data_IF_342268589888
#
_entry.id   IF_342268589888
#
_cell.length_a   1.000
_cell.length_b   1.000
_cell.length_c   1.000
_cell.angle_alpha   90.00
_cell.angle_beta   90.00
_cell.angle_gamma   90.00
#
_symmetry.space_group_name_H-M   'P 1'
#
loop_
_entity.id
_entity.type
_entity.pdbx_description
1 polymer ?
#
# COMPACT_ATOMS: atom_id res chain seq x y z
N UNK A 1 -13.15 -24.26 -10.97
CA UNK A 1 -12.77 -23.03 -11.16
C UNK A 1 -11.00 -23.22 -11.47
N UNK A 2 -11.16 -21.92 -12.30
CA UNK A 2 -9.65 -21.70 -12.89
C UNK A 2 -8.97 -20.49 -11.81
N UNK A 3 -7.78 -20.67 -11.19
CA UNK A 3 -7.32 -19.54 -10.70
C UNK A 3 -6.17 -19.34 -11.51
N UNK A 4 -6.12 -17.95 -11.50
CA UNK A 4 -4.92 -17.31 -12.69
C UNK A 4 -4.18 -16.28 -11.34
N UNK A 5 -2.65 -16.28 -11.61
CA UNK A 5 -1.90 -15.20 -10.65
C UNK A 5 -1.24 -14.55 -12.03
N UNK A 6 -1.12 -13.23 -11.53
CA UNK A 6 -1.03 -12.17 -12.27
C UNK A 6 0.37 -11.56 -11.22
N UNK A 7 0.63 -11.80 -10.60
CA UNK A 7 1.69 -10.99 -9.81
C UNK A 7 3.22 -11.78 -10.47
N UNK A 8 4.31 -11.62 -10.27
CA UNK A 8 5.35 -11.77 -10.83
C UNK A 8 5.98 -13.08 -10.44
N UNK A 9 6.64 -13.51 -10.84
CA UNK A 9 7.18 -15.06 -10.66
C UNK A 9 7.70 -15.41 -9.31
N UNK A 10 8.43 -14.28 -8.99
CA UNK A 10 9.11 -14.24 -7.43
C UNK A 10 8.34 -14.81 -6.85
N UNK A 11 7.05 -14.12 -6.55
CA UNK A 11 6.06 -14.00 -5.50
C UNK A 11 5.37 -15.12 -5.92
N UNK A 12 4.75 -15.26 -7.02
CA UNK A 12 4.00 -16.40 -7.54
C UNK A 12 4.79 -17.85 -6.41
N UNK A 13 6.06 -17.85 -7.13
CA UNK A 13 6.63 -18.99 -6.32
C UNK A 13 6.98 -19.14 -4.26
N UNK A 14 6.90 -17.72 -4.26
CA UNK A 14 7.14 -17.60 -3.23
C UNK A 14 5.73 -18.41 -2.07
N UNK A 15 4.76 -17.97 -2.73
CA UNK A 15 3.41 -17.86 -2.39
C UNK A 15 1.78 -17.84 -3.24
N UNK A 16 1.09 -18.79 -3.41
CA UNK A 16 -0.06 -18.60 -4.04
C UNK A 16 -1.32 -18.89 -4.10
N UNK A 17 -2.24 -19.09 -4.46
CA UNK A 17 -3.58 -19.46 -3.85
C UNK A 17 -3.35 -20.91 -4.51
N UNK A 18 -3.49 -22.21 -3.75
CA UNK A 18 -3.68 -23.62 -4.27
C UNK A 18 -4.72 -23.51 -4.92
N UNK A 19 -3.65 -24.42 -6.32
CA UNK A 19 -3.77 -24.61 -7.92
C UNK A 19 -3.73 -23.55 -8.69
N UNK A 20 -3.81 -22.57 -8.21
CA UNK A 20 -3.25 -21.29 -9.02
C UNK A 20 -2.44 -21.33 -10.54
N UNK A 21 -2.60 -21.04 -11.51
CA UNK A 21 -1.33 -21.43 -12.77
C UNK A 21 -1.00 -19.74 -12.49
N UNK A 22 0.41 -19.42 -13.14
CA UNK A 22 0.92 -18.13 -13.28
C UNK A 22 0.36 -17.51 -14.78
N UNK A 23 -0.09 -16.49 -14.43
CA UNK A 23 -0.48 -15.93 -15.71
C UNK A 23 0.62 -14.20 -16.57
N UNK A 24 0.39 -14.38 -17.20
CA UNK A 24 1.92 -13.23 -18.16
C UNK A 24 1.02 -13.25 -19.64
N UNK A 25 1.37 -11.45 -19.82
CA UNK A 25 1.47 -11.51 -21.55
C UNK A 25 1.91 -12.67 -21.81
N UNK A 26 2.92 -13.29 -22.15
CA UNK A 26 3.63 -14.29 -22.88
C UNK A 26 3.05 -15.64 -22.82
N UNK A 27 2.08 -15.93 -22.05
CA UNK A 27 1.46 -17.08 -21.96
C UNK A 27 -0.71 -16.98 -22.18
N UNK A 28 -1.15 -15.95 -22.09
CA UNK A 28 -2.30 -15.27 -21.64
C UNK A 28 -3.15 -16.38 -23.35
N UNK A 29 -2.43 -15.45 -24.53
CA UNK A 29 -2.92 -16.57 -25.94
C UNK A 29 -3.04 -17.62 -25.39
N UNK A 30 -1.94 -18.96 -25.15
CA UNK A 30 -2.10 -19.81 -24.87
C UNK A 30 -3.39 -20.47 -24.15
N UNK A 31 -3.24 -19.65 -23.08
CA UNK A 31 -4.27 -19.91 -21.61
C UNK A 31 -5.86 -19.72 -22.36
N UNK A 32 -6.10 -18.33 -23.19
CA UNK A 32 -7.33 -18.61 -23.88
C UNK A 32 -7.72 -19.38 -24.75
N UNK A 33 -6.69 -19.97 -25.22
CA UNK A 33 -7.36 -21.12 -26.83
C UNK A 33 -7.24 -22.40 -25.65
N UNK A 34 -6.70 -22.53 -24.70
CA UNK A 34 -6.51 -24.02 -24.58
C UNK A 34 -7.62 -24.48 -23.01
N UNK A 35 -8.16 -23.22 -22.89
CA UNK A 35 -9.76 -23.28 -22.02
C UNK A 35 -10.97 -22.98 -22.52
N UNK A 36 -12.01 -23.74 -21.90
CA UNK A 36 -13.50 -24.07 -22.43
C UNK A 36 -14.21 -22.86 -21.47
N UNK A 37 -14.72 -22.32 -22.85
CA UNK A 37 -15.74 -21.16 -22.41
C UNK A 37 -16.65 -20.88 -20.73
N UNK A 38 -17.03 -21.91 -20.82
CA UNK A 38 -17.76 -22.26 -19.51
C UNK A 38 -17.03 -22.87 -18.35
N UNK A 39 -16.01 -22.54 -17.95
CA UNK A 39 -14.92 -23.15 -17.21
C UNK A 39 -14.86 -21.23 -16.45
N UNK A 40 -15.79 -21.64 -15.14
CA UNK A 40 -15.66 -20.25 -14.26
C UNK A 40 -13.93 -20.03 -13.99
N UNK A 41 -13.18 -18.58 -13.83
CA UNK A 41 -11.95 -17.78 -13.79
C UNK A 41 -12.67 -16.93 -12.51
N UNK A 42 -10.93 -17.40 -12.02
CA UNK A 42 -10.81 -16.13 -10.69
C UNK A 42 -9.44 -15.93 -11.19
N UNK A 43 -9.31 -14.14 -10.89
CA UNK A 43 -7.38 -13.84 -11.78
C UNK A 43 -7.31 -12.71 -10.41
N UNK A 44 -6.25 -12.95 -10.02
CA UNK A 44 -6.01 -11.91 -8.73
C UNK A 44 -4.38 -11.39 -9.61
N UNK A 45 -4.35 -10.72 -8.16
CA UNK A 45 -2.53 -9.91 -8.74
C UNK A 45 -2.06 -9.29 -7.00
N UNK A 46 -1.48 -8.54 -7.00
CA UNK A 46 -1.19 -7.76 -5.44
C UNK A 46 -2.40 -7.42 -4.97
N UNK A 47 -2.95 -6.14 -5.67
CA UNK A 47 -3.50 -5.00 -5.77
C UNK A 47 -3.91 -4.52 -6.79
N UNK A 48 -5.27 -3.86 -7.24
CA UNK A 48 -5.08 -2.84 -7.99
C UNK A 48 -6.22 -3.30 -9.43
N UNK A 49 -5.91 -3.01 -10.33
CA UNK A 49 -6.63 -3.20 -11.53
C UNK A 49 -5.85 -4.33 -12.83
N UNK A 50 -4.45 -4.50 -12.15
CA UNK A 50 -4.34 -5.30 -13.29
C UNK A 50 -4.95 -6.64 -13.67
N UNK A 51 -5.54 -7.48 -12.68
CA UNK A 51 -6.46 -8.61 -12.58
C UNK A 51 -7.80 -8.36 -13.51
N UNK A 52 -8.31 -7.00 -13.36
CA UNK A 52 -9.24 -6.63 -14.51
C UNK A 52 -9.05 -6.48 -15.46
N UNK A 53 -7.93 -6.07 -16.20
CA UNK A 53 -7.45 -5.93 -17.82
C UNK A 53 -7.56 -7.51 -17.68
N UNK A 54 -7.10 -8.40 -17.32
CA UNK A 54 -7.16 -9.96 -17.65
C UNK A 54 -8.09 -10.20 -17.79
N UNK A 55 -9.22 -9.98 -16.97
CA UNK A 55 -10.63 -10.41 -16.78
C UNK A 55 -10.91 -9.97 -17.85
N UNK A 56 -11.47 -8.33 -18.38
CA UNK A 56 -12.02 -8.27 -19.31
C UNK A 56 -11.41 -9.15 -20.80
N UNK A 57 -10.01 -8.85 -20.93
CA UNK A 57 -9.49 -10.06 -21.70
C UNK A 57 -10.15 -11.09 -21.66
N UNK A 58 -10.64 -11.83 -20.82
CA UNK A 58 -10.89 -13.31 -21.11
C UNK A 58 -12.23 -12.65 -21.07
N UNK A 59 -13.33 -12.03 -20.76
CA UNK A 59 -14.73 -11.32 -21.23
C UNK A 59 -14.77 -11.18 -22.54
N UNK A 60 -14.08 -10.44 -23.12
CA UNK A 60 -13.61 -10.23 -24.73
C UNK A 60 -13.73 -11.29 -25.40
N UNK A 61 -13.11 -12.44 -24.62
CA UNK A 61 -13.02 -13.75 -25.46
C UNK A 61 -14.42 -15.03 -25.51
N UNK A 62 -15.14 -14.64 -25.00
CA UNK A 62 -16.38 -15.19 -24.48
C UNK A 62 -16.52 -15.95 -23.40
N UNK A 63 -15.59 -15.70 -22.41
CA UNK A 63 -15.65 -16.77 -21.19
C UNK A 63 -17.05 -15.96 -19.92
N UNK A 64 -17.88 -16.59 -20.31
CA UNK A 64 -18.75 -16.10 -19.27
C UNK A 64 -19.16 -16.07 -17.78
N UNK A 65 -18.00 -16.63 -17.28
CA UNK A 65 -17.82 -16.28 -15.74
C UNK A 65 -16.37 -16.24 -15.20
N UNK A 66 -16.38 -14.67 -15.11
CA UNK A 66 -14.65 -14.36 -14.67
C UNK A 66 -15.03 -13.18 -13.67
N UNK A 67 -14.05 -13.60 -12.44
CA UNK A 67 -13.89 -12.51 -11.20
C UNK A 67 -12.84 -11.79 -11.59
N UNK A 68 -12.78 -11.12 -10.74
CA UNK A 68 -11.36 -10.66 -10.34
C UNK A 68 -11.56 -10.31 -8.41
N UNK A 69 -10.34 -11.07 -8.02
CA UNK A 69 -10.40 -10.95 -6.50
C UNK A 69 -9.93 -9.71 -5.79
N UNK A 70 -10.94 -9.00 -5.43
CA UNK A 70 -10.75 -7.50 -4.99
C UNK A 70 -9.76 -7.64 -3.48
N UNK A 71 -8.49 -6.37 -3.27
CA UNK A 71 -7.66 -6.66 -2.78
C UNK A 71 -6.50 -7.83 -3.06
N UNK A 72 -6.65 -8.39 -4.19
CA UNK A 72 -5.69 -9.06 -4.58
C UNK A 72 -5.16 -10.30 -3.34
N UNK A 73 -3.67 -11.46 -3.64
CA UNK A 73 -3.55 -12.48 -3.11
C UNK A 73 -3.22 -12.44 -1.07
N UNK A 74 -3.23 -10.45 -0.85
CA UNK A 74 -3.18 -10.40 0.58
C UNK A 74 -4.30 -10.60 0.95
N UNK A 75 -5.00 -10.15 0.65
CA UNK A 75 -6.33 -10.21 0.85
C UNK A 75 -7.29 -11.69 0.97
N UNK A 76 -6.89 -12.58 -0.06
CA UNK A 76 -7.63 -13.95 0.04
C UNK A 76 -6.22 -14.30 1.98
N UNK A 77 -5.22 -14.15 1.54
CA UNK A 77 -4.23 -14.89 3.07
C UNK A 77 -4.93 -13.87 3.85
N UNK A 78 -5.33 -12.64 4.41
CA UNK A 78 -6.09 -11.97 5.35
C UNK A 78 -7.30 -13.19 5.80
N UNK A 79 -8.04 -13.64 5.24
CA UNK A 79 -9.36 -14.07 5.17
C UNK A 79 -9.14 -15.94 5.84
N UNK A 80 -7.99 -15.98 5.95
CA UNK A 80 -7.33 -17.37 6.43
C UNK A 80 -7.78 -16.25 8.19
N UNK A 81 -8.59 -16.96 9.13
CA UNK A 81 -9.26 -16.07 9.73
C UNK A 81 -8.13 -15.93 11.08
N UNK A 82 -7.72 -14.65 10.92
CA UNK A 82 -6.85 -13.80 11.59
C UNK A 82 -7.12 -14.10 13.27
N UNK A 83 -6.46 -14.91 14.09
CA UNK A 83 -7.04 -15.15 15.46
C UNK A 83 -7.27 -14.13 16.09
N UNK A 84 -8.49 -13.32 15.96
CA UNK A 84 -8.83 -12.32 16.80
C UNK A 84 -9.10 -12.74 18.61
N UNK A 85 -7.83 -12.05 18.75
CA UNK A 85 -8.25 -11.53 20.37
C UNK A 85 -8.55 -10.46 20.10
N UNK A 86 -9.46 -10.54 21.10
CA UNK A 86 -10.27 -9.32 21.70
C UNK A 86 -9.38 -8.37 21.68
N UNK A 87 -8.78 -6.98 20.81
CA UNK A 87 -7.91 -6.17 21.38
C UNK A 87 -8.56 -5.84 22.84
N UNK A 88 -7.60 -5.33 23.45
CA UNK A 88 -7.71 -4.64 24.91
C UNK A 88 -8.24 -3.42 24.26
N UNK A 89 -9.20 -3.11 23.98
CA UNK A 89 -9.94 -1.93 23.75
C UNK A 89 -10.09 -0.74 24.50
N UNK A 90 -9.85 0.29 25.36
CA UNK A 90 -10.50 1.47 26.29
C UNK A 90 -11.37 1.64 25.95
N UNK A 91 -11.88 2.62 26.97
CA UNK A 91 -13.57 3.11 26.76
C UNK A 91 -13.33 4.42 25.47
N UNK A 92 -12.27 5.10 25.78
CA UNK A 92 -11.70 6.47 24.99
C UNK A 92 -11.47 5.83 23.77
N UNK A 93 -10.78 4.54 23.06
CA UNK A 93 -10.22 4.54 21.72
C UNK A 93 -11.73 3.84 21.23
N UNK A 94 -12.59 3.22 22.20
CA UNK A 94 -13.66 2.64 21.87
C UNK A 94 -14.96 3.32 21.31
N UNK A 95 -15.04 4.52 21.87
CA UNK A 95 -16.01 5.69 22.14
C UNK A 95 -15.26 6.86 20.55
N UNK A 96 -13.77 6.62 20.30
CA UNK A 96 -13.59 6.97 19.02
C UNK A 96 -13.91 6.64 17.84
N UNK A 97 -13.40 5.15 17.71
CA UNK A 97 -14.00 3.86 16.73
C UNK A 97 -15.50 4.16 16.89
N UNK A 98 -16.32 4.18 17.41
CA UNK A 98 -17.72 3.85 17.36
C UNK A 98 -17.88 5.58 16.34
N UNK A 99 -17.50 6.60 16.85
CA UNK A 99 -17.57 7.64 16.31
C UNK A 99 -17.13 8.29 15.36
N UNK A 100 -16.07 7.25 14.50
CA UNK A 100 -15.87 7.30 13.02
C UNK A 100 -15.92 6.57 12.28
N UNK A 101 -17.06 5.87 12.97
CA UNK A 101 -17.96 4.47 12.21
C UNK A 101 -17.34 3.43 12.14
N UNK A 102 -16.79 3.21 13.37
CA UNK A 102 -16.00 1.65 12.89
C UNK A 102 -16.81 0.73 14.40
N UNK A 103 -16.89 -0.53 14.58
CA UNK A 103 -17.05 -1.43 15.47
C UNK A 103 -16.26 -0.95 16.71
N UNK A 104 -16.41 -1.15 17.82
CA UNK A 104 -16.29 -0.19 19.29
C UNK A 104 -14.74 -1.64 19.67
N UNK A 105 -14.96 -2.74 19.00
CA UNK A 105 -14.16 -3.87 19.43
C UNK A 105 -12.61 -3.89 18.53
N UNK A 106 -12.99 -3.76 17.56
CA UNK A 106 -12.21 -3.93 15.99
C UNK A 106 -11.07 -2.45 15.30
N UNK A 107 -10.09 -2.80 15.74
CA UNK A 107 -9.03 -1.97 15.75
C UNK A 107 -8.54 -2.36 14.20
N UNK A 108 -8.86 -3.35 13.74
CA UNK A 108 -8.20 -3.64 12.16
C UNK A 108 -9.86 -3.27 11.19
N UNK A 109 -10.99 -3.00 11.56
CA UNK A 109 -12.12 -3.03 10.76
C UNK A 109 -11.97 -2.10 9.70
N UNK A 110 -12.68 -2.37 8.51
CA UNK A 110 -12.66 -1.47 7.10
C UNK A 110 -14.13 -1.06 7.16
N UNK A 111 -13.41 0.56 6.61
CA UNK A 111 -14.87 1.06 6.13
C UNK A 111 -14.70 1.64 4.77
N UNK A 112 -15.27 2.28 4.17
CA UNK A 112 -15.20 2.37 2.94
C UNK A 112 -13.68 2.73 2.39
N UNK A 113 -13.37 2.62 1.11
CA UNK A 113 -11.59 2.63 0.86
C UNK A 113 -11.35 1.29 1.27
N UNK A 114 -11.70 0.80 1.99
CA UNK A 114 -10.60 -0.24 3.17
C UNK A 114 -9.77 0.23 4.12
N UNK A 115 -10.56 1.75 4.22
CA UNK A 115 -9.63 2.36 5.92
C UNK A 115 -9.79 1.98 6.61
N UNK A 116 -8.89 1.49 7.51
CA UNK A 116 -8.81 1.03 8.80
C UNK A 116 -8.72 2.40 9.81
N UNK A 117 -9.33 1.98 11.12
CA UNK A 117 -8.95 3.09 12.06
C UNK A 117 -7.49 3.86 12.29
N UNK A 118 -6.13 2.67 12.04
CA UNK A 118 -5.28 3.87 11.93
C UNK A 118 -5.02 3.94 11.31
N UNK A 119 -5.24 4.54 9.82
CA UNK A 119 -5.16 5.57 8.63
C UNK A 119 -6.19 6.21 8.61
N UNK A 120 -7.06 6.57 9.53
CA UNK A 120 -8.18 7.64 9.81
C UNK A 120 -7.82 8.52 10.99
N UNK A 121 -6.77 7.56 12.40
CA UNK A 121 -6.48 8.17 13.21
C UNK A 121 -5.00 8.81 12.69
N UNK A 122 -4.78 8.68 11.73
CA UNK A 122 -3.30 9.42 11.01
C UNK A 122 -3.50 10.66 10.34
N UNK A 123 -4.80 10.71 9.38
CA UNK A 123 -5.01 11.23 8.62
C UNK A 123 -5.72 12.68 8.94
N UNK A 124 -6.49 12.82 10.33
CA UNK A 124 -6.94 13.23 11.55
C UNK A 124 -5.51 13.81 12.29
N UNK A 125 -4.46 13.31 12.68
CA UNK A 125 -3.36 13.64 13.24
C UNK A 125 -3.43 13.44 14.81
N UNK A 126 -4.32 12.66 15.13
CA UNK A 126 -5.08 11.84 16.37
C UNK A 126 -3.47 10.89 16.85
N UNK A 127 -2.58 11.60 17.33
CA UNK A 127 -1.00 10.93 17.75
C UNK A 127 -1.72 10.05 19.32
N UNK A 128 -2.84 10.64 20.00
CA UNK A 128 -2.74 9.70 21.36
C UNK A 128 -3.60 8.43 20.93
N UNK A 129 -4.73 8.83 19.46
CA UNK A 129 -5.38 7.53 19.35
C UNK A 129 -4.71 6.29 18.43
N UNK A 130 -3.61 7.03 17.59
CA UNK A 130 -2.55 6.32 17.33
C UNK A 130 -1.93 5.45 18.12
N UNK A 131 -1.16 5.94 18.91
CA UNK A 131 -0.43 5.06 19.98
C UNK A 131 -1.20 4.28 20.47
N UNK A 132 -2.70 4.32 20.97
CA UNK A 132 -4.21 3.34 21.72
C UNK A 132 -4.26 2.64 20.74
N UNK A 133 -4.41 2.56 19.97
CA UNK A 133 -4.79 1.42 18.45
C UNK A 133 -3.27 0.83 18.59
N UNK A 134 -1.98 1.41 18.36
CA UNK A 134 -1.12 0.49 17.95
C UNK A 134 -0.65 -0.36 19.11
N UNK A 135 -1.07 -0.03 20.36
CA UNK A 135 -0.64 -0.58 21.85
C UNK A 135 -2.04 -1.82 21.57
N UNK A 136 -3.19 -1.48 20.81
CA UNK A 136 -4.49 -2.80 21.17
C UNK A 136 -3.93 -3.57 20.13
N UNK A 137 -2.43 -3.60 18.94
CA UNK A 137 -2.26 -4.75 18.12
C UNK A 137 -2.92 -4.24 16.63
N UNK A 138 -3.18 -3.08 16.24
CA UNK A 138 -3.58 -2.83 14.99
C UNK A 138 -2.32 -2.63 13.96
N UNK A 139 -2.95 -3.43 12.52
CA UNK A 139 -2.10 -3.55 11.83
C UNK A 139 -1.64 -2.48 10.76
N UNK A 140 -0.44 -2.09 11.40
CA UNK A 140 0.62 -1.04 10.77
C UNK A 140 1.17 -1.26 9.48
N UNK A 141 1.06 -3.06 8.81
CA UNK A 141 0.83 -2.31 7.28
C UNK A 141 -0.03 -2.61 6.37
N UNK A 142 -1.08 -2.31 7.58
CA UNK A 142 -2.06 -1.98 6.61
C UNK A 142 -2.82 -1.14 5.53
N UNK A 143 -2.76 -1.56 4.03
CA UNK A 143 -2.93 -0.44 3.32
C UNK A 143 -4.76 -0.05 2.70
N UNK A 144 -4.97 1.00 2.50
CA UNK A 144 -6.32 1.19 2.06
C UNK A 144 -6.76 0.79 0.19
N UNK A 145 -7.66 0.67 -0.37
CA UNK A 145 -7.75 0.98 -1.59
C UNK A 145 -7.62 1.08 -2.45
N UNK A 146 -6.56 2.44 -2.52
CA UNK A 146 -5.77 2.84 -3.26
C UNK A 146 -4.03 2.51 -2.75
N UNK A 147 -4.18 1.66 -1.86
CA UNK A 147 -2.07 1.25 -1.72
C UNK A 147 -1.65 2.04 -0.67
N UNK A 148 -2.53 2.87 -0.44
CA UNK A 148 -1.72 3.63 0.78
C UNK A 148 -1.48 3.15 1.92
N UNK A 149 -0.77 3.28 2.78
CA UNK A 149 -1.12 2.59 4.28
C UNK A 149 -1.24 4.12 4.78
N UNK A 150 -1.16 3.71 6.96
CA UNK A 150 -1.42 4.91 7.88
C UNK A 150 -0.48 5.96 7.43
N UNK A 151 1.00 6.20 6.81
CA UNK A 151 2.00 7.23 6.87
C UNK A 151 1.34 8.04 5.83
N UNK A 152 1.03 7.54 4.69
CA UNK A 152 0.46 7.89 3.27
C UNK A 152 -0.50 9.68 3.80
N UNK A 153 -1.38 8.91 4.80
CA UNK A 153 -2.62 9.34 5.18
C UNK A 153 -2.52 10.29 6.53
N UNK A 154 -1.19 10.10 6.65
CA UNK A 154 -0.35 11.06 7.88
C UNK A 154 -0.02 12.33 7.30
N UNK A 155 0.97 12.17 5.89
CA UNK A 155 1.43 13.18 5.39
C UNK A 155 0.33 14.06 4.50
N UNK A 156 -1.15 12.86 3.81
CA UNK A 156 -2.21 14.36 3.18
C UNK A 156 -2.53 14.49 4.41
N UNK A 157 -2.59 14.59 5.83
CA UNK A 157 -3.16 15.86 6.52
C UNK A 157 -2.25 16.59 7.18
N UNK A 158 -0.69 16.62 6.49
CA UNK A 158 0.57 17.40 7.30
C UNK A 158 0.70 17.27 8.74
N UNK A 159 0.18 16.12 9.26
CA UNK A 159 0.65 15.61 10.83
C UNK A 159 1.90 15.26 11.40
N UNK A 160 3.50 15.94 11.50
CA UNK A 160 4.16 15.59 11.74
C UNK A 160 4.53 14.83 12.39
N UNK A 161 3.89 14.89 13.97
CA UNK A 161 3.69 14.41 14.89
C UNK A 161 3.22 12.59 14.21
N UNK A 162 2.25 12.46 14.13
CA UNK A 162 1.59 11.22 13.42
C UNK A 162 2.54 10.63 13.03
N UNK A 163 3.36 11.01 11.68
CA UNK A 163 4.54 10.69 11.13
C UNK A 163 5.59 9.92 11.54
N UNK A 164 6.28 10.48 12.93
CA UNK A 164 6.96 10.43 13.94
C UNK A 164 6.36 9.15 14.65
N UNK A 165 5.15 9.24 15.57
CA UNK A 165 4.71 8.17 16.15
C UNK A 165 4.46 7.03 14.70
N UNK A 166 4.15 6.95 13.52
CA UNK A 166 3.95 5.54 12.95
C UNK A 166 5.17 5.39 12.39
N UNK A 167 6.44 6.43 12.31
CA UNK A 167 7.86 5.29 12.22
C UNK A 167 8.37 4.86 13.10
N UNK A 168 7.79 5.45 14.62
CA UNK A 168 8.75 4.62 15.60
C UNK A 168 7.77 3.48 15.73
N UNK A 169 6.74 3.44 15.38
CA UNK A 169 6.23 1.91 15.22
C UNK A 169 6.59 0.86 13.74
N UNK A 170 7.28 1.36 13.08
CA UNK A 170 8.07 0.30 12.25
C UNK A 170 7.40 0.43 11.23
N UNK A 171 6.37 1.49 10.87
CA UNK A 171 5.29 1.70 9.28
C UNK A 171 6.62 1.73 8.39
N UNK A 172 6.16 1.35 6.99
CA UNK A 172 7.05 0.83 6.11
C UNK A 172 7.02 2.45 5.21
N UNK A 173 7.95 3.61 5.78
CA UNK A 173 8.26 4.62 4.99
C UNK A 173 8.29 4.55 3.49
N UNK A 174 8.69 4.01 2.61
CA UNK A 174 8.83 3.59 0.95
C UNK A 174 7.57 3.81 0.70
N UNK A 175 6.08 2.59 1.30
CA UNK A 175 5.46 2.06 0.71
C UNK A 175 4.71 2.72 -0.55
N UNK A 176 4.80 1.85 -1.34
CA UNK A 176 3.81 2.04 -2.75
C UNK A 176 2.80 2.24 -3.03
N UNK A 177 1.79 3.25 -3.59
CA UNK A 177 0.74 3.37 -3.93
C UNK A 177 0.13 2.47 -5.21
N UNK A 178 -1.17 1.95 -5.42
CA UNK A 178 -1.54 1.00 -6.50
C UNK A 178 -0.50 1.84 -7.78
N UNK A 179 -0.10 3.46 -8.15
CA UNK A 179 0.79 3.95 -9.16
C UNK A 179 2.26 3.72 -9.01
N UNK A 180 2.67 2.94 -7.79
CA UNK A 180 3.96 3.55 -7.69
C UNK A 180 4.59 4.21 -6.90
N UNK A 181 3.85 5.24 -6.29
CA UNK A 181 4.08 6.28 -5.60
C UNK A 181 4.20 6.22 -4.10
N UNK A 182 5.09 6.91 -3.85
CA UNK A 182 5.78 6.88 -2.37
C UNK A 182 5.24 7.86 -1.66
N UNK A 183 4.41 8.36 -0.41
CA UNK A 183 4.68 9.38 0.49
C UNK A 183 5.33 10.43 0.36
N UNK A 184 6.58 10.52 0.18
CA UNK A 184 7.38 11.53 -0.01
C UNK A 184 7.23 12.10 -1.63
N UNK A 185 6.93 11.12 -2.34
CA UNK A 185 6.40 11.64 -4.47
C UNK A 185 5.28 12.84 -4.08
N UNK A 186 4.08 12.41 -3.47
CA UNK A 186 2.95 12.82 -2.65
C UNK A 186 3.54 14.31 -2.16
N UNK A 187 3.90 14.11 -0.97
CA UNK A 187 4.34 15.64 -0.56
C UNK A 187 4.94 16.53 -1.59
N UNK A 188 6.10 15.96 -2.26
CA UNK A 188 6.81 17.10 -2.86
C UNK A 188 5.86 17.58 -4.79
N UNK A 189 4.83 16.36 -5.41
CA UNK A 189 3.91 16.77 -5.85
C UNK A 189 2.91 17.81 -5.12
N UNK A 190 2.58 17.87 -3.94
CA UNK A 190 1.73 19.01 -3.15
C UNK A 190 2.63 20.08 -2.97
N UNK A 191 3.73 20.57 -2.91
CA UNK A 191 4.46 21.56 -2.56
C UNK A 191 4.68 21.38 -1.08
N UNK A 192 4.54 20.57 -0.34
CA UNK A 192 4.49 20.35 1.26
C UNK A 192 6.39 20.39 1.60
N UNK A 193 6.66 21.38 1.51
CA UNK A 193 8.26 21.21 1.82
C UNK A 193 8.55 20.84 3.31
N UNK A 194 7.55 21.13 4.45
CA UNK A 194 7.77 20.60 5.69
C UNK A 194 7.82 19.13 5.84
N UNK A 195 6.97 18.73 5.35
CA UNK A 195 6.63 17.17 5.30
C UNK A 195 7.72 16.49 4.32
N UNK A 196 8.02 17.07 3.04
CA UNK A 196 9.48 16.49 2.55
C UNK A 196 11.11 16.52 3.48
N UNK A 197 10.45 17.57 4.31
CA UNK A 197 11.91 17.75 4.80
C UNK A 197 11.92 16.76 5.89
N UNK A 198 10.84 16.21 6.53
CA UNK A 198 10.88 15.52 7.70
C UNK A 198 10.87 14.25 7.36
N UNK A 199 9.96 13.73 6.00
CA UNK A 199 10.21 12.06 5.59
C UNK A 199 12.09 12.45 5.46
N UNK A 200 12.43 13.11 4.37
CA UNK A 200 13.82 13.11 4.61
C UNK A 200 14.73 12.84 5.74
N UNK A 201 14.59 13.67 6.82
CA UNK A 201 14.76 13.66 7.76
C UNK A 201 14.49 12.30 8.29
N UNK A 202 13.82 11.22 8.16
CA UNK A 202 13.42 10.10 8.63
C UNK A 202 14.22 9.00 8.03
N UNK A 203 14.70 9.34 7.03
CA UNK A 203 15.39 8.38 5.73
C UNK A 203 14.79 7.82 4.46
N UNK A 204 13.60 8.34 4.55
CA UNK A 204 12.79 8.06 2.95
C UNK A 204 13.49 7.85 1.71
N UNK A 205 13.28 7.03 1.01
CA UNK A 205 14.31 6.21 -0.31
C UNK A 205 13.75 7.40 -1.09
N UNK A 206 14.65 8.32 -1.60
CA UNK A 206 14.35 9.39 -2.81
C UNK A 206 14.63 8.53 -4.19
N UNK A 207 15.03 8.03 -4.49
CA UNK A 207 15.33 7.18 -5.31
C UNK A 207 14.32 6.06 -6.17
N UNK A 208 13.43 6.04 -5.39
CA UNK A 208 11.92 5.56 -5.69
C UNK A 208 11.67 6.54 -6.92
N UNK A 209 10.89 5.50 -8.00
CA UNK A 209 10.33 6.04 -9.10
C UNK A 209 9.14 5.49 -8.69
N UNK A 210 8.02 6.27 -9.62
CA UNK A 210 6.30 5.89 -9.91
C UNK A 210 6.50 5.07 -11.13
N UNK A 211 5.29 4.00 -10.91
CA UNK A 211 5.13 3.14 -12.48
C UNK A 211 5.53 3.42 -13.93
N UNK A 212 5.57 5.05 -13.94
CA UNK A 212 6.13 6.40 -14.55
C UNK A 212 7.48 6.20 -14.68
N UNK A 213 8.54 5.81 -14.34
CA UNK A 213 9.91 6.34 -13.59
C UNK A 213 9.58 7.82 -13.56
N UNK A 214 8.53 8.11 -12.53
CA UNK A 214 9.31 9.56 -11.81
C UNK A 214 9.50 9.68 -10.51
N UNK A 215 10.54 10.02 -10.17
CA UNK A 215 11.16 10.20 -8.79
C UNK A 215 10.01 11.58 -8.36
N UNK A 216 10.66 11.28 -6.48
CA UNK A 216 10.14 12.03 -5.83
C UNK A 216 10.61 13.60 -6.59
N UNK A 217 11.83 13.93 -6.82
CA UNK A 217 12.53 15.02 -7.37
C UNK A 217 11.76 15.51 -8.71
N UNK A 218 11.22 14.79 -9.80
CA UNK A 218 10.67 15.14 -10.97
C UNK A 218 9.26 15.80 -10.77
N UNK A 219 8.93 15.12 -9.31
CA UNK A 219 7.61 15.95 -9.23
C UNK A 219 7.61 17.03 -8.40
N UNK A 220 8.32 17.71 -8.27
CA UNK A 220 8.45 19.02 -7.32
C UNK A 220 7.93 20.11 -7.75
N UNK A 221 6.54 20.27 -7.23
CA UNK A 221 5.90 21.40 -7.26
C UNK A 221 6.31 22.92 -6.54
N UNK A 222 7.19 23.11 -6.04
CA UNK A 222 7.62 24.18 -5.32
C UNK A 222 9.07 24.26 -5.41
N UNK A 223 9.73 25.45 -5.52
CA UNK A 223 11.47 25.70 -5.07
C UNK A 223 11.81 24.70 -3.50
N UNK A 224 11.36 25.28 -2.86
CA UNK A 224 11.76 24.64 -1.87
C UNK A 224 11.49 22.74 -1.52
N UNK A 225 10.52 22.38 -2.15
CA UNK A 225 10.48 20.44 -2.39
C UNK A 225 11.76 20.42 -2.94
N UNK A 226 11.97 21.24 -4.54
CA UNK A 226 12.94 20.91 -5.32
C UNK A 226 14.67 21.04 -4.55
N UNK A 227 14.66 22.41 -4.08
CA UNK A 227 15.96 22.24 -3.01
C UNK A 227 16.41 21.33 -1.92
N UNK A 228 15.46 21.04 -1.12
CA UNK A 228 15.36 19.85 -0.24
C UNK A 228 15.68 18.52 -1.03
N UNK A 229 15.03 17.90 -1.87
CA UNK A 229 15.22 17.15 -3.26
C UNK A 229 16.72 16.91 -3.54
N UNK A 230 16.99 18.13 -4.33
CA UNK A 230 18.64 17.79 -4.93
C UNK A 230 19.63 18.03 -3.41
N UNK A 231 19.40 19.15 -2.42
CA UNK A 231 20.33 18.64 -1.57
C UNK A 231 20.50 17.51 -0.83
N UNK A 232 18.99 16.31 -0.52
CA UNK A 232 19.04 15.02 -0.56
C UNK A 232 19.78 14.51 -1.28
N UNK A 233 19.87 14.48 -2.70
CA UNK A 233 20.45 13.10 -4.05
C UNK A 233 21.74 13.59 -4.10
N UNK A 234 22.39 14.74 -3.72
CA UNK A 234 23.73 14.87 -3.75
C UNK A 234 24.41 14.44 -2.48
N UNK A 235 23.93 14.83 -1.01
CA UNK A 235 24.44 13.71 0.17
C UNK A 235 24.52 12.45 0.06
N UNK A 236 23.20 11.63 -0.88
CA UNK A 236 23.38 9.82 -1.19
C UNK A 236 24.51 9.58 -2.00
N UNK A 237 24.67 10.44 -3.00
CA UNK A 237 25.62 10.24 -4.37
C UNK A 237 27.23 10.62 -4.19
N UNK A 238 27.64 11.06 -2.81
CA UNK A 238 28.91 11.11 -2.11
C UNK A 238 29.69 9.80 -1.95
N UNK A 239 30.73 9.74 -3.00
CA UNK A 239 31.62 8.44 -2.36
C UNK A 239 32.20 8.39 -0.70
N UNK A 240 31.90 7.57 -0.14
CA UNK A 240 33.23 6.91 1.14
C UNK A 240 34.88 7.55 0.78
N UNK A 241 35.17 8.51 1.48
CA UNK A 241 36.40 8.49 0.95
C UNK A 241 37.14 7.04 1.24
N UNK A 242 37.93 6.94 0.38
CA UNK A 242 38.87 5.65 0.09
C UNK A 242 39.63 5.96 1.18
N UNK A 243 39.73 5.10 1.99
CA UNK A 243 40.84 5.24 3.50
C UNK A 243 41.98 4.39 2.61
N UNK A 244 43.10 5.36 2.55
CA UNK A 244 43.95 4.57 1.52
C UNK A 244 45.17 4.28 2.88
N UNK A 245 45.74 3.30 2.68
CA UNK A 245 46.43 2.18 3.32
C UNK A 245 48.10 3.35 3.67
#
# INVERSE_FOLDING_TARGET
>A
MLRFDVRDRASFNAAHITGAQHLTQGNLSALISGTTRRTPILIYCYHGHASQEYAQTFSDFGFAEVYSLDGGYEAWRQRVPAQNGSANVGPTLAAWLAAEGFPADDVDARIANRTTPLMKAAYLGNVAIIRELLAAGAAVAAINADGNNALWLACVGQHLDAIDALVEAGIDLDNRNDNGATALMYASSSGRADVVAHLLAKGADISAETLDGFTALDMAASLECLSLLRHAAKATARPVPEVRP
#
